data_IF_017659103134
#
_entry.id   IF_017659103134
#
_cell.length_a   1.000
_cell.length_b   1.000
_cell.length_c   1.000
_cell.angle_alpha   90.00
_cell.angle_beta   90.00
_cell.angle_gamma   90.00
#
_symmetry.space_group_name_H-M   'P 1'
#
loop_
_entity.id
_entity.type
_entity.pdbx_description
1 polymer ?
#
# COMPACT_ATOMS: atom_id res chain seq x y z
N UNK A 1 10.37 -9.98 -23.25
CA UNK A 1 9.99 -9.78 -22.27
C UNK A 1 10.27 -9.27 -20.65
N UNK A 2 11.57 -8.77 -20.68
CA UNK A 2 12.26 -8.33 -19.34
C UNK A 2 10.71 -7.66 -18.50
N UNK A 3 10.24 -6.49 -18.99
CA UNK A 3 9.40 -5.38 -19.18
C UNK A 3 8.29 -5.62 -17.85
N UNK A 4 7.91 -7.65 -18.21
CA UNK A 4 7.09 -7.86 -17.22
C UNK A 4 7.67 -8.61 -15.65
N UNK A 5 8.80 -9.29 -16.37
CA UNK A 5 9.79 -9.13 -15.20
C UNK A 5 10.32 -7.79 -13.91
N UNK A 6 10.13 -7.26 -14.84
CA UNK A 6 11.11 -5.81 -14.04
C UNK A 6 9.79 -5.18 -13.15
N UNK A 7 8.50 -4.97 -13.91
CA UNK A 7 7.10 -4.72 -12.83
C UNK A 7 6.89 -5.55 -11.98
N UNK A 8 7.48 -6.96 -11.88
CA UNK A 8 7.36 -7.93 -10.98
C UNK A 8 8.65 -7.96 -9.63
N UNK A 9 9.49 -8.09 -10.81
CA UNK A 9 10.55 -8.14 -9.80
C UNK A 9 12.02 -7.11 -9.41
N UNK A 10 11.34 -6.33 -10.47
CA UNK A 10 12.42 -5.09 -10.36
C UNK A 10 12.49 -4.26 -9.14
N UNK A 11 13.30 -3.20 -9.40
CA UNK A 11 13.68 -2.05 -7.98
C UNK A 11 13.02 -0.71 -8.89
N UNK A 12 12.34 -0.80 -9.47
CA UNK A 12 11.77 0.96 -10.34
C UNK A 12 10.65 1.43 -9.73
N UNK A 13 10.24 2.06 -10.27
CA UNK A 13 9.11 3.26 -9.53
C UNK A 13 8.22 2.58 -9.98
N UNK A 14 7.80 1.70 -10.96
CA UNK A 14 6.21 0.99 -11.86
C UNK A 14 6.45 -0.31 -11.14
N UNK A 15 7.64 -0.72 -10.08
CA UNK A 15 7.40 -1.64 -9.17
C UNK A 15 6.29 -1.20 -8.19
N UNK A 16 7.01 0.08 -7.36
CA UNK A 16 6.58 0.25 -6.32
C UNK A 16 5.29 0.86 -6.22
N UNK A 17 4.61 1.50 -7.71
CA UNK A 17 3.16 2.22 -7.74
C UNK A 17 2.27 0.62 -8.07
N UNK A 18 2.76 -0.29 -8.31
CA UNK A 18 2.35 -1.34 -8.80
C UNK A 18 1.82 -2.37 -7.24
N UNK A 19 3.09 -2.27 -6.29
CA UNK A 19 2.96 -2.74 -5.24
C UNK A 19 1.82 -1.70 -4.15
N UNK A 20 1.94 -0.76 -4.42
CA UNK A 20 0.75 0.15 -3.52
C UNK A 20 -0.56 0.08 -3.61
N UNK A 21 -0.67 0.15 -5.06
CA UNK A 21 -2.04 -0.27 -5.87
C UNK A 21 -2.58 -1.55 -5.20
N UNK A 22 -1.83 -2.90 -5.31
CA UNK A 22 -2.40 -4.13 -5.07
C UNK A 22 -2.62 -3.92 -3.94
N UNK A 23 -2.09 -3.29 -2.90
CA UNK A 23 -1.96 -3.60 -0.77
C UNK A 23 -3.17 -2.86 -1.13
N UNK A 24 -3.33 -1.66 -1.40
CA UNK A 24 -4.20 -0.59 -1.18
C UNK A 24 -6.00 -1.34 -1.86
N UNK A 25 -5.78 -1.94 -2.79
CA UNK A 25 -6.45 -2.83 -3.58
C UNK A 25 -7.45 -4.34 -2.92
N UNK A 26 -6.44 -4.62 -3.03
CA UNK A 26 -6.43 -5.63 -2.25
C UNK A 26 -6.94 -5.73 -0.52
N UNK A 27 -6.38 -4.47 0.54
CA UNK A 27 -6.94 -4.07 1.38
C UNK A 27 -8.68 -3.55 1.36
N UNK A 28 -8.76 -2.49 0.92
CA UNK A 28 -10.02 -2.19 0.96
C UNK A 28 -11.00 -3.37 0.31
N UNK A 29 -10.82 -4.46 -0.51
CA UNK A 29 -11.33 -5.77 -0.67
C UNK A 29 -11.58 -6.17 0.66
N UNK A 30 -10.83 -6.70 1.33
CA UNK A 30 -10.43 -7.53 2.55
C UNK A 30 -11.41 -6.58 3.38
N UNK A 31 -11.32 -5.47 3.57
CA UNK A 31 -12.21 -4.16 4.71
C UNK A 31 -13.77 -4.43 4.48
N UNK A 32 -14.08 -5.10 2.95
CA UNK A 32 -15.38 -5.10 2.44
C UNK A 32 -15.94 -6.44 3.30
N UNK A 33 -15.05 -7.59 4.16
CA UNK A 33 -15.39 -8.90 4.35
C UNK A 33 -15.16 -8.62 5.70
N UNK A 34 -16.52 -9.26 5.87
CA UNK A 34 -17.01 -9.29 7.50
C UNK A 34 -16.52 -10.92 8.17
N UNK A 35 -15.63 -10.57 9.00
CA UNK A 35 -15.29 -12.10 9.80
C UNK A 35 -16.14 -11.78 11.33
N UNK A 36 -17.32 -12.90 11.47
CA UNK A 36 -17.61 -13.10 13.12
C UNK A 36 -18.54 -11.50 13.27
N UNK A 37 -18.97 -11.19 12.23
CA UNK A 37 -19.83 -9.92 12.25
C UNK A 37 -18.90 -8.83 12.45
N UNK A 38 -17.80 -8.76 12.59
CA UNK A 38 -16.69 -7.81 13.05
C UNK A 38 -15.76 -7.13 11.38
N UNK A 39 -15.73 -5.81 11.40
CA UNK A 39 -14.94 -5.47 10.42
C UNK A 39 -13.81 -4.77 10.71
N UNK A 40 -12.49 -4.30 10.32
CA UNK A 40 -11.33 -3.79 10.59
C UNK A 40 -11.72 -2.63 9.43
N UNK A 41 -12.33 -2.86 8.70
CA UNK A 41 -12.51 -1.50 7.67
C UNK A 41 -11.15 -1.11 7.07
N UNK A 42 -10.33 -0.07 6.96
CA UNK A 42 -9.52 0.75 6.36
C UNK A 42 -7.95 0.22 6.68
N UNK A 43 -8.33 -0.39 8.20
CA UNK A 43 -7.35 -1.19 9.08
C UNK A 43 -6.90 -2.37 8.49
N UNK A 44 -7.45 -3.49 7.54
CA UNK A 44 -7.16 -4.11 6.17
C UNK A 44 -5.63 -4.37 5.45
N UNK A 45 -5.85 -2.36 5.17
CA UNK A 45 -4.94 -2.12 4.47
C UNK A 45 -3.18 -2.02 4.73
N UNK A 46 -3.29 -2.03 5.83
CA UNK A 46 -2.09 -2.24 6.81
C UNK A 46 -1.53 -3.79 6.86
N UNK A 47 -2.85 -4.51 7.06
CA UNK A 47 -2.27 -5.86 7.66
C UNK A 47 -1.74 -6.33 5.92
N UNK A 48 -2.36 -5.95 4.92
CA UNK A 48 -2.04 -6.39 3.46
C UNK A 48 -0.40 -6.08 3.32
N UNK A 49 -0.26 -4.83 3.67
CA UNK A 49 1.25 -4.14 3.46
C UNK A 49 1.69 -4.62 4.36
N UNK A 50 1.73 -5.23 5.59
CA UNK A 50 2.99 -5.84 6.17
C UNK A 50 3.14 -7.25 5.58
N UNK A 51 2.13 -7.99 5.33
CA UNK A 51 2.12 -9.30 4.34
C UNK A 51 3.19 -9.45 3.41
N UNK A 52 2.53 -7.98 1.91
CA UNK A 52 3.51 -7.77 0.90
C UNK A 52 4.52 -7.59 1.10
N UNK A 53 5.22 -6.85 2.50
CA UNK A 53 6.28 -6.36 2.43
C UNK A 53 7.18 -7.55 3.07
N UNK A 54 6.68 -8.47 3.45
CA UNK A 54 7.24 -9.59 4.33
C UNK A 54 7.57 -10.68 2.98
N UNK A 55 6.68 -10.80 2.01
CA UNK A 55 7.36 -11.21 0.79
C UNK A 55 8.41 -11.03 -0.21
N UNK A 56 8.76 -9.93 0.47
CA UNK A 56 9.37 -9.09 -0.10
C UNK A 56 8.87 -8.06 -1.69
N UNK A 57 7.99 -7.24 -1.53
CA UNK A 57 7.56 -6.64 -1.96
C UNK A 57 7.77 -5.09 -1.88
N UNK A 58 9.22 -5.37 -1.54
CA UNK A 58 9.56 -3.70 -0.91
C UNK A 58 9.63 -2.33 -2.02
N UNK A 59 9.39 -1.42 -1.06
CA UNK A 59 9.50 -0.29 -2.12
C UNK A 59 11.13 0.27 -1.52
N UNK A 60 11.11 1.23 -2.37
CA UNK A 60 12.65 1.77 -2.52
C UNK A 60 12.98 2.83 -1.76
N UNK A 61 14.28 2.91 -0.58
CA UNK A 61 13.79 3.78 0.46
C UNK A 61 13.21 5.50 0.62
N UNK A 62 13.60 5.86 -1.05
CA UNK A 62 13.23 7.31 -1.58
C UNK A 62 11.98 7.66 -1.73
N UNK A 63 10.98 6.26 -2.36
CA UNK A 63 9.81 6.64 -2.53
C UNK A 63 9.13 6.91 -1.33
N UNK A 64 9.36 5.45 -0.06
CA UNK A 64 8.88 5.16 1.32
C UNK A 64 8.75 6.59 1.69
N UNK A 65 9.96 7.36 1.88
CA UNK A 65 10.30 8.87 2.42
C UNK A 65 9.07 9.59 2.05
N UNK A 66 9.24 9.85 0.55
CA UNK A 66 8.38 10.52 0.01
C UNK A 66 6.66 10.58 0.05
N UNK A 67 6.29 9.02 0.19
CA UNK A 67 4.81 8.52 0.27
C UNK A 67 5.05 8.81 1.85
N UNK A 68 5.29 8.40 2.76
CA UNK A 68 5.22 9.18 4.41
C UNK A 68 5.28 10.20 4.77
N UNK A 69 6.08 11.12 4.19
CA UNK A 69 5.69 12.87 3.89
C UNK A 69 4.76 13.28 3.53
N UNK A 70 4.06 12.56 2.17
CA UNK A 70 3.14 13.01 1.21
C UNK A 70 1.72 12.78 2.05
N UNK A 71 1.89 11.01 2.84
CA UNK A 71 0.46 11.18 3.44
C UNK A 71 0.44 11.69 4.66
N UNK A 72 1.69 12.35 5.32
CA UNK A 72 1.31 12.87 6.78
C UNK A 72 1.20 14.57 6.10
N UNK A 73 1.56 14.89 4.86
CA UNK A 73 0.66 16.06 4.78
C UNK A 73 -0.55 16.41 4.65
N UNK A 74 -0.89 15.11 3.71
CA UNK A 74 -2.62 14.63 3.76
C UNK A 74 -3.19 14.87 4.85
N UNK A 75 -2.70 14.06 5.73
CA UNK A 75 -3.28 13.95 7.16
C UNK A 75 -3.74 14.94 8.25
N UNK A 76 -2.71 16.40 7.88
CA UNK A 76 -3.22 17.15 8.70
C UNK A 76 -3.59 17.93 7.84
N UNK A 77 -3.77 18.39 6.17
CA UNK A 77 -4.75 19.07 5.69
C UNK A 77 -5.79 18.65 5.76
N UNK A 78 -6.44 17.16 6.21
CA UNK A 78 -7.44 16.73 6.43
C UNK A 78 -7.59 17.29 7.74
N UNK A 79 -7.15 17.31 8.40
CA UNK A 79 -7.83 17.53 9.78
C UNK A 79 -7.87 19.28 10.15
N UNK A 80 -7.06 19.81 8.81
CA UNK A 80 -7.00 21.36 8.98
C UNK A 80 -8.56 21.97 8.26
N UNK A 81 -8.89 21.40 7.84
CA UNK A 81 -10.13 21.47 6.95
C UNK A 81 -11.63 20.56 7.54
N UNK A 82 -11.58 19.90 8.73
CA UNK A 82 -12.52 19.49 9.62
C UNK A 82 -12.98 20.25 10.31
#
# INVERSE_FOLDING_TARGET
MDWLYSLFVGGGIAHTVFTLALVITAGILLGKVKVCGISLGITWILFVGIIAAHFGMGIPAEVRHFIQEFGLILFVFSIGMQ
#
